data_IF_995966345045
#
_entry.id   IF_995966345045
#
_cell.length_a   1.000
_cell.length_b   1.000
_cell.length_c   1.000
_cell.angle_alpha   90.00
_cell.angle_beta   90.00
_cell.angle_gamma   90.00
#
_symmetry.space_group_name_H-M   'P 1'
#
loop_
_entity.id
_entity.type
_entity.pdbx_description
1 polymer ?
#
# COMPACT_ATOMS: atom_id res chain seq x y z
N UNK A 1 7.46 -17.77 -12.65
CA UNK A 1 8.46 -18.49 -13.45
C UNK A 1 7.00 -19.35 -14.46
N UNK A 2 6.19 -19.93 -13.90
CA UNK A 2 5.00 -20.53 -14.30
C UNK A 2 3.87 -19.84 -15.03
N UNK A 3 4.06 -18.57 -15.07
CA UNK A 3 2.84 -17.59 -16.60
C UNK A 3 3.70 -17.57 -17.65
N UNK A 4 2.68 -18.05 -18.45
CA UNK A 4 2.32 -17.95 -19.92
C UNK A 4 2.64 -16.68 -20.58
N UNK A 5 1.74 -15.84 -20.09
CA UNK A 5 1.40 -14.35 -20.43
C UNK A 5 0.71 -13.76 -19.40
N UNK A 6 1.23 -12.76 -19.06
CA UNK A 6 0.80 -11.29 -18.48
C UNK A 6 0.35 -10.75 -18.63
N UNK A 7 -1.00 -9.84 -18.50
CA UNK A 7 -1.81 -8.49 -19.28
C UNK A 7 -2.09 -8.03 -18.45
N UNK A 8 -2.00 -6.35 -18.20
CA UNK A 8 -2.73 -5.51 -17.72
C UNK A 8 -4.14 -5.28 -18.15
N UNK A 9 -4.93 -5.26 -17.27
CA UNK A 9 -6.92 -5.06 -16.99
C UNK A 9 -6.96 -4.67 -16.01
N UNK A 10 -8.08 -3.49 -17.08
CA UNK A 10 -8.98 -2.65 -15.90
C UNK A 10 -9.84 -1.49 -17.30
N UNK A 11 -10.72 -0.69 -16.26
CA UNK A 11 -11.38 0.11 -16.66
C UNK A 11 -11.20 0.40 -18.02
N UNK A 12 -9.84 0.58 -18.01
CA UNK A 12 -9.41 1.26 -19.72
C UNK A 12 -8.93 0.33 -20.79
N UNK A 13 -9.02 -0.73 -20.84
CA UNK A 13 -9.36 -1.88 -21.73
C UNK A 13 -10.64 -2.46 -21.51
N UNK A 14 -11.84 -2.29 -21.10
CA UNK A 14 -12.67 -3.27 -20.48
C UNK A 14 -12.29 -4.61 -19.67
N UNK A 15 -11.34 -4.66 -18.89
CA UNK A 15 -10.76 -5.91 -18.81
C UNK A 15 -10.65 -7.00 -19.49
N UNK A 16 -9.88 -6.34 -20.74
CA UNK A 16 -9.81 -7.57 -21.55
C UNK A 16 -7.97 -7.79 -21.76
N UNK A 17 -7.67 -9.00 -21.29
CA UNK A 17 -6.40 -9.66 -20.92
C UNK A 17 -5.26 -9.65 -22.90
N UNK A 18 -5.96 -9.66 -23.36
CA UNK A 18 -5.75 -9.60 -24.86
C UNK A 18 -5.46 -7.97 -25.76
N UNK A 19 -5.70 -6.93 -24.74
CA UNK A 19 -5.06 -5.45 -25.36
C UNK A 19 -3.51 -4.73 -24.90
N UNK A 20 -3.80 -5.67 -23.68
CA UNK A 20 -2.61 -4.81 -22.94
C UNK A 20 -1.77 -6.13 -22.36
N UNK A 21 -0.52 -7.37 -23.54
CA UNK A 21 -0.51 -8.15 -23.06
C UNK A 21 1.49 -7.51 -22.57
N UNK A 22 2.07 -8.12 -21.27
CA UNK A 22 3.31 -7.60 -20.94
C UNK A 22 4.33 -8.39 -21.74
N UNK A 23 5.13 -7.46 -22.27
CA UNK A 23 6.81 -8.26 -22.76
C UNK A 23 7.53 -8.86 -21.70
N UNK A 24 7.36 -10.10 -21.61
CA UNK A 24 8.85 -10.65 -20.70
C UNK A 24 10.16 -10.13 -20.80
N UNK A 25 11.14 -10.02 -19.64
CA UNK A 25 11.83 -10.06 -20.41
C UNK A 25 12.93 -11.68 -20.38
N UNK A 26 14.06 -11.30 -21.18
CA UNK A 26 14.62 -13.11 -21.33
C UNK A 26 15.35 -13.43 -20.15
N UNK A 27 16.33 -12.43 -19.95
CA UNK A 27 17.27 -12.75 -18.90
C UNK A 27 16.48 -12.44 -17.40
N UNK A 28 15.96 -11.84 -17.24
CA UNK A 28 15.20 -11.66 -15.49
C UNK A 28 14.19 -12.13 -15.13
N UNK A 29 12.84 -12.51 -16.52
CA UNK A 29 12.03 -13.20 -16.71
C UNK A 29 10.94 -12.18 -16.03
N UNK A 30 11.14 -10.94 -15.82
CA UNK A 30 10.33 -9.95 -15.38
C UNK A 30 9.63 -9.44 -16.50
N UNK A 31 8.09 -9.12 -16.14
CA UNK A 31 7.06 -8.86 -17.21
C UNK A 31 7.17 -7.30 -17.13
N UNK A 32 7.01 -6.55 -18.10
CA UNK A 32 6.88 -4.97 -18.55
C UNK A 32 6.34 -4.70 -19.60
N UNK A 33 5.14 -3.44 -19.06
CA UNK A 33 4.36 -2.76 -19.76
C UNK A 33 4.34 -1.34 -20.11
N UNK A 34 4.41 -0.37 -20.83
CA UNK A 34 3.85 0.82 -20.98
C UNK A 34 2.95 1.35 -21.11
N UNK A 35 1.78 1.85 -20.42
CA UNK A 35 0.65 2.06 -21.15
C UNK A 35 -0.15 3.92 -20.75
N UNK A 36 0.32 4.26 -22.48
CA UNK A 36 -0.27 5.73 -22.78
C UNK A 36 -1.60 6.00 -21.82
N UNK A 37 -1.26 7.20 -21.57
CA UNK A 37 -2.91 7.94 -20.68
C UNK A 37 -3.31 7.08 -19.70
N UNK A 38 -3.39 6.33 -19.31
CA UNK A 38 -3.58 6.01 -18.02
C UNK A 38 -3.34 6.73 -16.54
N UNK A 39 -4.34 7.33 -15.72
CA UNK A 39 -4.44 8.53 -14.89
C UNK A 39 -4.36 7.56 -13.33
N UNK A 40 -3.97 8.72 -12.37
CA UNK A 40 -4.44 8.36 -10.97
C UNK A 40 -5.93 7.88 -11.01
N UNK A 41 -6.67 7.28 -10.69
CA UNK A 41 -7.73 6.95 -10.26
C UNK A 41 -8.20 5.79 -10.29
N UNK A 42 -7.68 5.13 -12.10
CA UNK A 42 -7.92 4.03 -12.54
C UNK A 42 -7.58 2.58 -11.60
N UNK A 43 -8.63 1.99 -12.28
CA UNK A 43 -8.27 0.31 -11.00
C UNK A 43 -7.39 -0.55 -12.37
N UNK A 44 -7.11 -1.38 -11.61
CA UNK A 44 -6.27 -2.34 -12.97
C UNK A 44 -6.39 -4.14 -11.84
N UNK A 45 -5.74 -4.94 -12.29
CA UNK A 45 -5.47 -6.38 -12.23
C UNK A 45 -4.24 -6.44 -13.03
N UNK A 46 -3.71 -7.44 -12.68
CA UNK A 46 -2.51 -8.16 -13.35
C UNK A 46 -3.81 -9.89 -14.37
N UNK A 47 -4.21 -9.98 -15.12
CA UNK A 47 -4.12 -11.53 -15.84
C UNK A 47 -3.10 -12.10 -15.90
N UNK A 48 -3.05 -13.19 -15.32
CA UNK A 48 -1.60 -14.10 -15.30
C UNK A 48 -2.32 -15.75 -16.14
N UNK A 49 -2.02 -15.90 -17.41
CA UNK A 49 -2.24 -17.37 -18.04
C UNK A 49 -0.98 -18.41 -17.52
N UNK A 50 -1.53 -19.22 -16.70
CA UNK A 50 -0.38 -20.42 -16.53
C UNK A 50 -0.13 -21.54 -17.77
N UNK A 51 0.76 -21.82 -17.29
CA UNK A 51 1.07 -23.45 -18.29
C UNK A 51 -0.29 -24.26 -18.13
N UNK A 52 -0.31 -24.67 -17.33
CA UNK A 52 -1.87 -25.24 -17.20
C UNK A 52 -3.15 -24.90 -18.04
N UNK A 53 -2.90 -23.33 -18.72
CA UNK A 53 -4.14 -23.50 -19.11
C UNK A 53 -5.01 -22.25 -18.27
N UNK A 54 -4.55 -22.31 -16.82
CA UNK A 54 -5.94 -21.50 -16.27
C UNK A 54 -5.49 -19.75 -16.26
N UNK A 55 -6.13 -19.39 -16.29
CA UNK A 55 -6.66 -17.79 -16.23
C UNK A 55 -6.44 -17.39 -14.56
N UNK A 56 -6.02 -16.11 -13.84
CA UNK A 56 -5.90 -15.59 -12.28
C UNK A 56 -5.90 -14.49 -12.63
N UNK A 57 -6.81 -13.51 -12.30
CA UNK A 57 -6.43 -12.33 -11.81
C UNK A 57 -5.82 -12.03 -10.47
N UNK A 58 -4.97 -11.31 -10.59
CA UNK A 58 -4.21 -10.92 -9.29
C UNK A 58 -4.03 -9.20 -9.19
N UNK A 59 -3.91 -8.94 -7.99
CA UNK A 59 -3.77 -6.93 -7.44
C UNK A 59 -2.37 -7.21 -7.58
N UNK A 60 -1.88 -5.72 -7.60
CA UNK A 60 -0.36 -5.45 -7.90
C UNK A 60 0.61 -5.78 -6.37
N UNK A 61 0.79 -6.44 -6.03
CA UNK A 61 1.80 -6.48 -4.78
C UNK A 61 2.51 -5.00 -4.41
N UNK A 62 2.68 -4.13 -5.29
CA UNK A 62 3.34 -3.31 -5.19
C UNK A 62 2.43 -2.10 -5.05
N UNK A 63 1.60 -2.24 -5.14
CA UNK A 63 0.26 -0.86 -5.19
C UNK A 63 0.34 -0.07 -4.16
N UNK A 64 0.50 0.80 -3.94
CA UNK A 64 0.11 2.01 -3.16
C UNK A 64 -1.45 2.16 -2.44
N UNK A 65 -2.21 1.64 -3.17
CA UNK A 65 -3.29 2.21 -2.87
C UNK A 65 -4.37 1.29 -3.77
N UNK A 66 -5.52 0.42 -3.07
CA UNK A 66 -6.58 -0.61 -3.53
C UNK A 66 -8.02 -0.27 -3.78
N UNK A 67 -8.59 -0.82 -4.43
CA UNK A 67 -10.60 -0.93 -3.51
C UNK A 67 -10.48 -0.91 -2.63
N UNK A 68 -11.63 -1.03 -1.72
CA UNK A 68 -12.32 -0.97 -0.58
C UNK A 68 -12.65 -2.16 -0.56
N UNK A 69 -12.33 -3.07 0.22
CA UNK A 69 -13.28 -5.04 0.15
C UNK A 69 -14.74 -4.66 0.24
N UNK A 70 -14.78 -5.25 -0.50
CA UNK A 70 -14.60 -7.10 -0.81
C UNK A 70 -13.66 -6.73 -2.39
N UNK A 71 -13.96 -5.39 -3.11
CA UNK A 71 -12.98 -5.59 -4.19
C UNK A 71 -11.65 -5.27 -3.69
N UNK A 72 -10.67 -5.96 -4.50
CA UNK A 72 -9.24 -6.23 -4.59
C UNK A 72 -8.19 -5.74 -5.88
N UNK A 73 -9.03 -4.89 -6.97
CA UNK A 73 -8.35 -4.45 -7.81
C UNK A 73 -7.20 -3.00 -7.04
N UNK A 74 -6.00 -3.20 -7.46
CA UNK A 74 -5.31 -2.20 -7.26
C UNK A 74 -5.53 -0.35 -8.18
N UNK A 75 -5.39 0.26 -7.25
CA UNK A 75 -5.54 1.56 -8.10
C UNK A 75 -4.22 2.63 -8.40
N UNK A 76 -4.41 2.81 -9.74
CA UNK A 76 -3.25 3.84 -10.08
C UNK A 76 -3.13 5.23 -9.12
N UNK A 77 -1.86 5.70 -8.61
CA UNK A 77 -1.85 6.74 -7.12
C UNK A 77 -0.27 6.99 -7.81
N UNK A 78 -0.53 8.36 -7.55
CA UNK A 78 0.60 9.16 -7.45
C UNK A 78 0.85 9.81 -5.95
N UNK A 79 1.73 9.77 -5.29
CA UNK A 79 2.35 9.80 -4.16
C UNK A 79 2.98 11.25 -3.99
N UNK A 80 3.67 11.55 -5.15
CA UNK A 80 4.64 12.47 -5.39
C UNK A 80 4.18 13.46 -4.63
N UNK A 81 2.83 14.09 -4.42
CA UNK A 81 2.20 15.62 -4.34
C UNK A 81 2.62 16.00 -2.93
N UNK A 82 2.54 14.81 -1.77
CA UNK A 82 2.39 15.26 -0.76
C UNK A 82 4.06 16.09 0.08
N UNK A 83 3.48 16.66 0.77
CA UNK A 83 4.87 17.59 1.25
C UNK A 83 4.87 17.75 2.78
N UNK A 84 6.21 16.58 2.81
CA UNK A 84 6.38 16.85 4.27
C UNK A 84 6.91 18.04 5.18
N UNK A 85 6.71 17.66 6.65
CA UNK A 85 6.61 18.50 7.27
C UNK A 85 7.88 18.09 8.69
N UNK A 86 8.69 17.01 8.37
CA UNK A 86 8.89 16.43 9.41
C UNK A 86 11.08 16.08 9.33
N UNK A 87 11.34 17.65 8.44
CA UNK A 87 13.09 17.57 8.68
C UNK A 87 13.76 17.54 9.54
N UNK A 88 13.24 18.13 11.07
CA UNK A 88 13.53 18.09 12.33
C UNK A 88 13.77 17.05 13.04
N UNK A 89 13.06 16.04 12.79
CA UNK A 89 12.83 14.43 13.12
C UNK A 89 13.80 13.69 12.03
N UNK A 90 13.55 13.86 11.15
CA UNK A 90 14.63 13.22 10.08
C UNK A 90 16.17 13.48 10.25
N UNK A 91 16.26 14.86 10.82
CA UNK A 91 17.50 15.08 11.51
C UNK A 91 18.28 14.55 12.48
N UNK A 92 16.99 14.39 13.60
CA UNK A 92 17.29 13.75 14.88
C UNK A 92 16.76 12.30 15.16
N UNK A 93 16.58 11.55 14.09
CA UNK A 93 15.84 10.34 14.17
C UNK A 93 17.16 9.07 14.70
N UNK A 94 18.46 9.17 14.19
CA UNK A 94 19.55 8.68 14.89
C UNK A 94 19.32 8.31 16.02
N UNK A 95 19.33 9.86 16.77
CA UNK A 95 19.14 9.36 18.53
C UNK A 95 17.78 8.29 19.00
N UNK A 96 16.85 8.61 18.48
CA UNK A 96 15.84 7.18 18.48
C UNK A 96 16.36 5.94 17.97
N UNK A 97 17.40 5.91 16.78
CA UNK A 97 17.64 4.37 17.04
C UNK A 97 18.85 3.74 17.82
N UNK A 98 19.55 4.82 18.41
CA UNK A 98 20.63 4.15 19.42
C UNK A 98 19.90 3.54 20.54
N UNK A 99 20.01 2.31 20.22
CA UNK A 99 19.83 0.92 21.31
C UNK A 99 20.31 1.40 22.76
N UNK A 100 20.87 2.63 23.18
CA UNK A 100 20.96 3.13 24.68
C UNK A 100 19.60 3.62 25.12
N UNK A 101 19.10 4.35 24.43
CA UNK A 101 17.82 5.12 24.96
C UNK A 101 17.20 4.08 24.97
N UNK A 102 16.02 4.32 26.46
CA UNK A 102 14.83 3.84 26.89
C UNK A 102 13.44 4.03 25.56
N UNK A 103 12.85 2.42 25.07
CA UNK A 103 12.18 2.71 24.37
C UNK A 103 10.94 2.33 25.14
N UNK A 104 9.51 2.96 24.99
CA UNK A 104 8.01 3.11 25.17
C UNK A 104 7.05 2.80 23.81
N UNK A 105 7.16 2.04 23.68
CA UNK A 105 5.95 1.64 23.01
C UNK A 105 4.60 1.41 22.95
N UNK A 106 3.74 1.71 22.21
CA UNK A 106 2.07 1.96 22.40
C UNK A 106 1.36 1.56 21.49
N UNK A 107 1.05 0.65 21.65
CA UNK A 107 -0.09 -0.50 20.50
C UNK A 107 -1.02 0.27 20.92
N UNK A 108 -1.84 0.23 19.62
CA UNK A 108 -2.93 0.62 18.79
C UNK A 108 -3.48 0.50 17.55
N UNK A 109 -4.77 0.64 17.44
CA UNK A 109 -5.54 -0.03 15.93
C UNK A 109 -6.30 2.29 16.37
N UNK A 110 -6.37 2.30 14.67
CA UNK A 110 -6.82 3.53 14.36
C UNK A 110 -8.08 2.45 13.60
N UNK A 111 -9.42 3.92 13.53
CA UNK A 111 -10.41 3.45 12.72
C UNK A 111 -10.60 4.39 11.42
N UNK A 112 -9.52 5.22 11.75
CA UNK A 112 -9.95 6.41 10.79
C UNK A 112 -8.39 6.73 11.01
N UNK A 113 -7.32 6.96 9.61
CA UNK A 113 -6.06 7.67 9.86
C UNK A 113 -6.08 9.00 10.26
N UNK A 114 -7.26 10.05 10.01
CA UNK A 114 -7.54 11.65 10.29
C UNK A 114 -7.80 11.43 11.82
N UNK A 115 -7.27 10.52 12.35
CA UNK A 115 -7.72 10.57 14.10
C UNK A 115 -6.39 11.46 14.34
N UNK A 116 -5.21 11.39 13.55
CA UNK A 116 -3.73 11.38 13.79
C UNK A 116 -3.48 12.95 15.45
N UNK A 117 -4.37 13.54 15.37
CA UNK A 117 -3.93 14.64 16.25
C UNK A 117 -4.32 14.26 17.86
N UNK A 118 -5.24 13.82 17.82
CA UNK A 118 -6.01 13.32 19.32
C UNK A 118 -4.73 12.29 19.75
N UNK A 119 -4.41 11.26 18.72
CA UNK A 119 -3.16 10.38 18.93
C UNK A 119 -2.16 10.89 19.64
N UNK A 120 -1.82 11.49 18.97
CA UNK A 120 -0.10 12.29 18.71
C UNK A 120 -0.08 13.06 20.30
N UNK A 121 -1.26 14.05 20.57
CA UNK A 121 -1.12 14.42 21.87
C UNK A 121 -1.49 13.64 23.06
N UNK A 122 -1.75 12.55 22.86
CA UNK A 122 -2.12 11.31 23.92
C UNK A 122 -0.67 10.99 24.38
N UNK A 123 0.04 10.27 22.95
CA UNK A 123 1.58 10.10 22.86
C UNK A 123 2.33 10.91 23.59
N UNK A 124 2.38 11.94 23.12
CA UNK A 124 3.58 13.36 23.49
C UNK A 124 3.42 13.37 24.95
N UNK A 125 1.38 13.34 25.58
CA UNK A 125 1.52 13.51 27.19
C UNK A 125 1.95 12.50 28.42
N UNK A 126 2.07 11.28 27.41
CA UNK A 126 2.59 10.15 28.68
C UNK A 126 3.98 9.69 27.78
N UNK A 127 4.67 10.31 27.38
CA UNK A 127 5.77 10.24 26.98
C UNK A 127 6.26 9.17 26.04
N UNK A 128 5.02 8.87 25.66
CA UNK A 128 5.64 7.33 24.11
C UNK A 128 7.08 7.77 23.26
N UNK A 129 7.93 6.79 23.59
CA UNK A 129 8.94 7.28 22.31
C UNK A 129 8.25 6.70 20.73
N UNK A 130 7.63 5.68 20.85
CA UNK A 130 7.18 4.68 19.76
C UNK A 130 5.63 4.24 19.90
N UNK A 131 5.05 4.35 18.73
CA UNK A 131 3.63 3.58 18.18
C UNK A 131 4.11 2.38 17.29
N UNK A 132 2.92 1.75 17.48
CA UNK A 132 2.65 0.60 16.81
C UNK A 132 1.33 0.03 16.61
N UNK A 133 1.02 0.51 15.27
CA UNK A 133 0.04 0.26 14.46
C UNK A 133 -0.28 -0.95 13.51
N UNK A 134 -1.63 -0.83 14.09
CA UNK A 134 -2.36 -2.34 13.59
C UNK A 134 -3.64 -2.30 13.73
N UNK A 135 -4.39 -3.06 12.51
CA UNK A 135 -3.83 -3.29 11.46
C UNK A 135 -3.33 -2.09 10.20
N UNK A 136 -2.44 -1.59 9.91
CA UNK A 136 -1.90 -0.48 8.38
C UNK A 136 -2.31 -1.08 7.02
N UNK A 137 -1.69 -2.31 6.82
CA UNK A 137 -1.93 -2.68 5.21
C UNK A 137 -3.07 -3.38 4.83
N UNK A 138 -3.63 -3.28 3.53
CA UNK A 138 -4.79 -3.99 3.35
C UNK A 138 -4.89 -5.06 3.11
N UNK A 139 -6.22 -6.07 3.92
CA UNK A 139 -6.35 -7.07 3.92
C UNK A 139 -7.65 -7.47 3.58
N UNK A 140 -8.39 -8.72 2.85
CA UNK A 140 -9.38 -8.81 2.70
C UNK A 140 -10.85 -9.61 3.16
N UNK A 141 -10.35 -9.98 4.65
CA UNK A 141 -11.36 -10.35 5.23
C UNK A 141 -10.95 -10.14 6.61
N UNK A 142 -12.17 -9.29 7.18
CA UNK A 142 -12.45 -8.72 8.62
C UNK A 142 -12.36 -10.25 9.41
N UNK A 143 -13.11 -11.45 9.25
CA UNK A 143 -12.51 -12.55 10.42
C UNK A 143 -11.27 -12.84 10.23
N UNK A 144 -10.52 -12.94 9.25
CA UNK A 144 -9.26 -13.42 9.46
C UNK A 144 -8.79 -12.41 9.68
N UNK A 145 -8.98 -11.25 9.66
CA UNK A 145 -8.21 -9.65 9.92
C UNK A 145 -6.75 -9.43 9.28
N UNK A 146 -6.13 -8.69 10.22
CA UNK A 146 -4.69 -8.69 9.40
C UNK A 146 -4.02 -9.56 8.89
N UNK A 147 -4.47 -10.93 8.83
CA UNK A 147 -3.41 -12.26 8.68
C UNK A 147 -3.89 -12.33 7.40
N UNK A 148 -4.86 -12.48 7.16
CA UNK A 148 -5.04 -12.10 5.00
C UNK A 148 -4.91 -10.76 4.27
N UNK A 149 -3.49 -10.40 4.72
CA UNK A 149 -2.94 -9.02 3.99
C UNK A 149 -2.37 -9.62 2.44
N UNK A 150 -3.25 -8.52 1.35
CA UNK A 150 -2.75 -8.88 -0.16
C UNK A 150 -2.22 -7.84 -0.12
N UNK A 151 -2.44 -6.83 0.14
CA UNK A 151 -1.38 -5.36 -0.61
C UNK A 151 -0.48 -4.96 0.44
N UNK A 152 0.74 -5.15 0.50
CA UNK A 152 1.86 -5.12 1.59
C UNK A 152 2.36 -3.17 1.74
N UNK A 153 1.79 -3.16 0.85
CA UNK A 153 2.62 -1.70 0.39
C UNK A 153 1.40 -0.39 0.26
N UNK A 154 0.22 -0.99 0.42
CA UNK A 154 -1.14 0.24 0.49
C UNK A 154 -1.77 0.41 1.76
N UNK A 155 -2.06 1.24 2.05
CA UNK A 155 -2.51 1.32 3.58
C UNK A 155 -4.31 1.21 3.04
N UNK A 156 -4.21 0.21 4.83
CA UNK A 156 -6.09 0.11 4.45
C UNK A 156 -6.88 1.16 4.23
N UNK A 157 -7.47 0.96 3.34
CA UNK A 157 -8.67 1.63 2.94
C UNK A 157 -10.20 2.47 2.79
N UNK A 158 -10.24 1.25 4.39
CA UNK A 158 -11.48 1.39 5.21
C UNK A 158 -11.26 2.85 6.26
N UNK A 159 -9.91 2.99 6.34
CA UNK A 159 -9.37 4.06 7.12
C UNK A 159 -9.09 4.81 6.88
N UNK A 160 -8.86 5.09 5.46
CA UNK A 160 -8.41 6.60 4.69
C UNK A 160 -7.72 6.18 3.38
N UNK A 161 -7.67 7.52 2.95
CA UNK A 161 -6.38 7.42 1.68
C UNK A 161 -4.63 7.46 2.06
N UNK A 162 -4.17 6.66 1.43
CA UNK A 162 -2.59 7.09 1.04
C UNK A 162 -2.42 8.36 1.98
N UNK A 163 -2.77 9.36 1.62
CA UNK A 163 -2.40 11.05 1.57
C UNK A 163 -2.52 11.06 3.48
N UNK A 164 -3.79 10.74 4.14
CA UNK A 164 -4.42 10.49 5.35
C UNK A 164 -3.32 9.70 5.95
N UNK A 165 -2.99 9.20 5.43
CA UNK A 165 -1.59 7.99 6.27
C UNK A 165 -0.37 8.68 6.19
N UNK A 166 -0.09 9.12 4.92
CA UNK A 166 0.97 9.90 5.04
C UNK A 166 0.96 11.08 6.21
N UNK A 167 0.12 11.82 6.42
CA UNK A 167 -0.58 13.12 7.47
C UNK A 167 -0.17 12.24 8.47
N UNK A 168 -0.77 11.21 8.73
CA UNK A 168 -0.61 10.72 10.28
C UNK A 168 0.98 10.27 10.37
N UNK A 169 1.44 9.53 9.37
CA UNK A 169 3.08 10.18 9.75
C UNK A 169 3.85 11.18 10.21
N UNK A 170 3.38 11.95 9.19
CA UNK A 170 4.08 13.48 9.80
C UNK A 170 3.84 13.88 10.86
N UNK A 171 2.25 13.99 11.28
CA UNK A 171 2.24 14.20 12.59
C UNK A 171 2.97 13.13 13.77
N UNK A 172 3.30 12.42 13.38
CA UNK A 172 4.05 11.58 14.46
C UNK A 172 5.06 11.84 14.40
N UNK A 173 5.90 12.10 13.30
CA UNK A 173 7.35 12.75 13.70
C UNK A 173 7.23 13.86 14.24
#
# INVERSE_FOLDING_TARGET
PNALRVSVVGNFNNWDGRCHMMHRMPMSGIFELFIPGVKAGEIYKYEIKLKGGAVQLKSDPYAACTEVPPASASVVTDLRGFKWDDEAWMKDRERFSDRKQPISIYETSLSKWKNAAELVKYLKNLKYTHVELHPVMEYLDDEAGEYSTFAYYAPDRRFGTPADFQNLVNELH
#
